data_IF_061428417100
#
_entry.id   IF_061428417100
#
_cell.length_a   1.000
_cell.length_b   1.000
_cell.length_c   1.000
_cell.angle_alpha   90.00
_cell.angle_beta   90.00
_cell.angle_gamma   90.00
#
_symmetry.space_group_name_H-M   'P 1'
#
loop_
_entity.id
_entity.type
_entity.pdbx_description
1 polymer ?
#
# COMPACT_ATOMS: atom_id res chain seq x y z
N UNK A 1 1.35 -2.76 -6.59
CA UNK A 1 1.12 -4.24 -7.21
C UNK A 1 1.74 -4.17 -7.71
N UNK A 2 2.83 -3.49 -8.77
CA UNK A 2 3.88 -4.47 -9.60
C UNK A 2 4.81 -4.45 -8.99
N UNK A 3 5.56 -3.38 -8.22
CA UNK A 3 6.76 -3.62 -7.49
C UNK A 3 7.09 -4.51 -6.21
N UNK A 4 6.28 -4.92 -5.83
CA UNK A 4 5.72 -5.49 -4.28
C UNK A 4 5.34 -6.85 -4.82
N UNK A 5 5.06 -6.92 -6.22
CA UNK A 5 4.33 -8.14 -6.75
C UNK A 5 3.32 -8.89 -5.19
N UNK A 6 2.46 -7.98 -5.20
CA UNK A 6 1.58 -8.18 -3.88
C UNK A 6 0.40 -7.18 -4.22
N UNK A 7 -0.31 -7.51 -3.16
CA UNK A 7 -1.42 -6.82 -2.78
C UNK A 7 -1.45 -6.16 -1.21
N UNK A 8 -1.61 -5.29 -1.42
CA UNK A 8 -1.21 -4.05 0.27
C UNK A 8 -2.41 -3.67 0.37
N UNK A 9 -3.00 -2.62 1.97
CA UNK A 9 -3.38 -1.49 2.54
C UNK A 9 -3.27 -0.59 1.48
N UNK A 10 -2.12 -0.47 1.26
CA UNK A 10 -1.34 0.76 0.49
C UNK A 10 -2.02 0.83 -1.17
N UNK A 11 -1.79 -0.36 -1.56
CA UNK A 11 -2.07 -0.79 -3.20
C UNK A 11 -4.57 -0.09 -2.93
N UNK A 12 -4.87 -0.67 -1.97
CA UNK A 12 -5.64 0.07 -1.79
C UNK A 12 -5.99 1.71 -1.43
N UNK A 13 -5.32 1.75 -0.64
CA UNK A 13 -5.15 3.61 -0.53
C UNK A 13 -5.05 4.36 -1.35
N UNK A 14 -4.06 3.94 -2.17
CA UNK A 14 -3.59 4.75 -3.55
C UNK A 14 -4.48 4.69 -4.64
N UNK A 15 -5.42 3.35 -4.99
CA UNK A 15 -6.45 3.18 -5.91
C UNK A 15 -7.53 4.37 -5.05
N UNK A 16 -8.38 4.39 -3.80
CA UNK A 16 -9.21 4.79 -3.45
C UNK A 16 -8.50 6.53 -3.62
N UNK A 17 -7.45 7.09 -3.46
CA UNK A 17 -7.34 8.40 -3.36
C UNK A 17 -7.31 8.40 -4.91
N UNK A 18 -6.70 7.93 -5.93
CA UNK A 18 -7.07 7.99 -7.42
C UNK A 18 -8.44 8.34 -7.67
N UNK A 19 -9.94 7.10 -7.32
CA UNK A 19 -10.79 7.53 -7.53
C UNK A 19 -11.31 9.17 -6.18
N UNK A 20 -10.43 9.35 -5.73
CA UNK A 20 -11.20 10.63 -5.14
C UNK A 20 -10.45 12.01 -6.00
N UNK A 21 -9.41 12.33 -6.51
CA UNK A 21 -8.74 12.85 -7.38
C UNK A 21 -9.46 13.46 -8.76
N UNK A 22 -9.81 11.86 -8.96
CA UNK A 22 -10.69 12.15 -10.31
C UNK A 22 -12.30 12.04 -10.08
N UNK A 23 -12.40 12.65 -8.97
CA UNK A 23 -13.28 13.20 -8.34
C UNK A 23 -14.98 12.16 -8.50
N UNK A 24 -14.44 11.11 -8.41
CA UNK A 24 -15.74 9.43 -8.64
C UNK A 24 -15.87 9.45 -6.98
N UNK A 25 -15.24 9.90 -6.04
CA UNK A 25 -15.92 9.85 -4.81
C UNK A 25 -14.89 11.64 -3.87
N UNK A 26 -15.81 11.57 -2.61
CA UNK A 26 -15.03 12.35 -1.76
C UNK A 26 -14.55 11.99 -0.27
N UNK A 27 -13.41 12.08 0.22
CA UNK A 27 -13.27 11.52 1.50
C UNK A 27 -13.20 12.42 3.08
N UNK A 28 -14.77 12.02 3.62
CA UNK A 28 -14.30 12.94 4.41
C UNK A 28 -13.93 12.10 5.96
N UNK A 29 -13.27 13.71 6.85
CA UNK A 29 -12.84 12.54 8.15
C UNK A 29 -13.88 13.53 9.05
N UNK A 30 -13.85 12.21 9.73
CA UNK A 30 -15.16 12.88 11.15
C UNK A 30 -13.80 12.65 12.32
N UNK A 31 -13.52 12.88 12.94
CA UNK A 31 -12.53 12.73 14.20
C UNK A 31 -11.65 11.63 13.76
N UNK A 32 -11.80 10.69 14.16
CA UNK A 32 -10.38 9.48 13.53
C UNK A 32 -10.84 8.74 13.09
N UNK A 33 -12.33 8.67 12.70
CA UNK A 33 -12.97 7.88 11.45
C UNK A 33 -12.66 8.74 9.78
N UNK A 34 -12.79 7.37 9.04
CA UNK A 34 -13.06 8.14 7.33
C UNK A 34 -14.53 7.88 6.76
N UNK A 35 -15.08 8.60 6.38
CA UNK A 35 -16.39 8.31 5.02
C UNK A 35 -16.28 8.67 3.52
N UNK A 36 -17.16 7.76 3.16
CA UNK A 36 -16.36 7.59 1.46
C UNK A 36 -17.58 8.37 0.87
N UNK A 37 -18.15 9.16 0.20
CA UNK A 37 -18.72 9.71 -0.30
C UNK A 37 -19.04 9.63 -1.80
N UNK A 38 -20.19 8.69 -2.88
CA UNK A 38 -19.68 9.06 -4.48
C UNK A 38 -20.44 10.13 -4.77
N UNK A 39 -19.50 10.18 -5.97
CA UNK A 39 -19.71 11.37 -6.66
C UNK A 39 -19.84 10.42 -8.38
N UNK A 40 -20.81 11.91 -9.02
CA UNK A 40 -21.08 10.97 -10.62
C UNK A 40 -19.84 11.78 -11.51
N UNK A 41 -18.45 10.92 -12.02
CA UNK A 41 -17.52 11.49 -12.49
C UNK A 41 -17.42 11.57 -14.23
N UNK A 42 -17.12 11.72 -15.11
CA UNK A 42 -16.96 11.03 -16.04
C UNK A 42 -15.71 10.90 -16.53
N UNK A 43 -14.51 10.76 -15.31
CA UNK A 43 -12.91 10.85 -15.66
C UNK A 43 -12.76 9.36 -16.08
N UNK A 44 -11.97 9.03 -16.84
CA UNK A 44 -11.67 7.93 -17.22
C UNK A 44 -11.12 6.14 -15.99
N UNK A 45 -11.67 5.29 -15.54
CA UNK A 45 -11.05 4.23 -14.90
C UNK A 45 -10.53 3.65 -15.30
N UNK A 46 -9.51 3.25 -14.65
CA UNK A 46 -8.47 1.74 -15.14
C UNK A 46 -10.06 0.44 -14.49
N UNK A 47 -9.35 -0.52 -15.27
CA UNK A 47 -10.29 -1.93 -14.99
C UNK A 47 -10.43 -2.32 -13.87
N UNK A 48 -9.28 -2.00 -12.82
CA UNK A 48 -9.53 -2.73 -11.52
C UNK A 48 -10.27 -1.11 -10.74
N UNK A 49 -9.95 0.05 -11.06
CA UNK A 49 -10.48 1.00 -10.29
C UNK A 49 -11.60 0.84 -10.55
N UNK A 50 -12.64 0.43 -11.91
CA UNK A 50 -13.72 0.49 -11.87
C UNK A 50 -14.35 -1.16 -11.03
N UNK A 51 -13.79 -1.93 -10.65
CA UNK A 51 -14.42 -2.99 -9.97
C UNK A 51 -14.41 -2.66 -8.43
N UNK A 52 -12.99 -1.82 -8.59
CA UNK A 52 -13.42 -1.47 -6.90
C UNK A 52 -14.33 -0.38 -6.81
N UNK A 53 -14.76 0.43 -7.60
CA UNK A 53 -15.72 1.64 -7.48
C UNK A 53 -17.07 0.95 -7.46
N UNK A 54 -17.20 0.12 -8.20
CA UNK A 54 -19.02 -1.06 -8.23
C UNK A 54 -19.20 -1.75 -6.87
N UNK A 55 -17.50 -2.37 -6.57
CA UNK A 55 -18.17 -2.69 -5.77
C UNK A 55 -18.23 -1.94 -4.02
N UNK A 56 -17.58 -1.03 -3.95
CA UNK A 56 -17.50 -0.39 -2.78
C UNK A 56 -19.13 0.79 -2.53
N UNK A 57 -19.74 0.85 -3.85
CA UNK A 57 -21.07 1.55 -3.67
C UNK A 57 -21.98 0.40 -3.93
N UNK A 58 -22.20 -0.56 -4.14
CA UNK A 58 -22.99 -1.67 -4.12
C UNK A 58 -24.29 -1.45 -3.59
N UNK A 59 -24.10 -1.36 -2.21
CA UNK A 59 -25.11 -0.89 -1.39
C UNK A 59 -25.67 0.07 -0.95
N UNK A 60 -25.08 1.59 -1.16
CA UNK A 60 -25.23 2.91 -1.44
C UNK A 60 -24.29 3.83 -1.97
N UNK A 61 -24.54 5.27 -1.85
CA UNK A 61 -23.67 5.94 -2.19
C UNK A 61 -22.74 6.64 -1.08
N UNK A 62 -22.86 5.92 0.29
CA UNK A 62 -22.18 6.49 1.25
C UNK A 62 -21.37 5.35 2.05
N UNK A 63 -20.29 5.16 2.68
CA UNK A 63 -19.59 4.26 2.71
C UNK A 63 -19.04 4.51 3.89
N UNK A 64 -18.93 4.25 5.29
CA UNK A 64 -18.15 4.24 6.36
C UNK A 64 -17.02 3.43 6.38
N UNK A 65 -15.39 4.06 6.67
CA UNK A 65 -14.55 2.68 6.99
C UNK A 65 -14.11 2.39 8.12
N UNK A 66 -15.50 1.53 8.84
CA UNK A 66 -15.41 1.18 10.08
C UNK A 66 -15.60 -0.54 9.63
N UNK A 67 -15.58 -1.19 10.87
CA UNK A 67 -15.85 -2.85 11.10
C UNK A 67 -17.02 -3.45 10.36
N UNK A 68 -17.80 -2.44 11.08
CA UNK A 68 -19.70 -3.26 10.18
C UNK A 68 -19.74 -3.40 8.97
N UNK A 69 -18.60 -2.27 7.83
CA UNK A 69 -18.83 -2.43 6.80
C UNK A 69 -17.60 -3.34 6.54
N UNK A 70 -17.19 -4.16 7.21
CA UNK A 70 -15.98 -5.44 6.69
C UNK A 70 -16.23 -5.94 5.72
N UNK A 71 -17.73 -6.86 5.74
CA UNK A 71 -17.74 -7.73 4.56
C UNK A 71 -17.94 -6.65 2.97
N UNK A 72 -18.30 -5.59 3.06
CA UNK A 72 -18.60 -4.80 1.70
C UNK A 72 -16.94 -4.10 1.71
N UNK A 73 -16.24 -3.79 2.60
CA UNK A 73 -14.42 -3.36 1.98
C UNK A 73 -13.60 -4.48 1.67
N UNK A 74 -13.49 -5.69 2.40
CA UNK A 74 -12.96 -7.17 2.12
C UNK A 74 -13.74 -7.59 0.83
N UNK A 75 -15.06 -7.56 0.15
CA UNK A 75 -15.60 -7.58 -0.56
C UNK A 75 -14.71 -6.90 -2.04
N UNK A 76 -14.84 -5.38 -1.88
CA UNK A 76 -14.29 -4.61 -2.73
C UNK A 76 -12.82 -4.55 -2.68
N UNK A 77 -11.86 -5.06 -1.90
CA UNK A 77 -10.55 -5.21 -1.81
C UNK A 77 -10.38 -6.61 -2.39
N UNK A 78 -11.22 -7.83 -2.29
CA UNK A 78 -11.06 -8.66 -3.08
C UNK A 78 -11.15 -8.70 -4.60
N UNK A 79 -12.43 -8.01 -4.64
CA UNK A 79 -12.74 -7.86 -6.24
C UNK A 79 -11.57 -6.97 -6.58
N UNK A 80 -11.01 -5.99 -6.32
CA UNK A 80 -9.80 -5.03 -6.92
C UNK A 80 -8.25 -5.81 -7.06
N UNK A 81 -7.80 -6.85 -6.24
CA UNK A 81 -6.95 -7.79 -5.61
C UNK A 81 -7.01 -8.56 -6.98
N UNK A 82 -8.14 -8.85 -7.34
CA UNK A 82 -8.52 -10.10 -8.65
C UNK A 82 -8.43 -9.36 -9.85
N UNK A 83 -9.32 -8.04 -9.98
CA UNK A 83 -9.02 -7.43 -10.83
C UNK A 83 -7.29 -7.04 -11.99
N UNK A 84 -6.90 -6.23 -10.85
CA UNK A 84 -5.58 -6.28 -10.76
C UNK A 84 -4.76 -7.84 -10.75
N UNK A 85 -4.99 -8.80 -10.46
CA UNK A 85 -4.50 -10.10 -10.86
C UNK A 85 -4.75 -10.52 -11.96
N UNK A 86 -5.53 -10.62 -12.97
CA UNK A 86 -5.87 -11.36 -14.23
C UNK A 86 -5.24 -9.89 -15.17
N UNK A 87 -5.10 -8.61 -15.28
CA UNK A 87 -4.27 -7.63 -15.91
C UNK A 87 -3.19 -7.61 -15.76
N UNK A 88 -2.26 -7.76 -14.36
CA UNK A 88 -0.53 -8.03 -14.38
C UNK A 88 0.15 -8.98 -14.08
N UNK A 89 -1.00 -10.47 -13.90
CA UNK A 89 -0.30 -11.43 -13.61
C UNK A 89 0.42 -12.38 -15.13
N UNK A 90 1.03 -12.87 -15.10
CA UNK A 90 1.82 -13.14 -16.35
C UNK A 90 2.20 -12.63 -17.69
N UNK A 91 1.63 -11.41 -17.40
CA UNK A 91 2.17 -10.00 -18.35
C UNK A 91 2.99 -9.55 -17.57
N UNK A 92 3.27 -9.21 -16.43
CA UNK A 92 4.24 -8.47 -15.80
C UNK A 92 5.03 -9.35 -15.08
N UNK A 93 4.84 -10.18 -14.12
CA UNK A 93 5.47 -10.92 -13.39
C UNK A 93 4.39 -12.39 -13.05
N UNK A 94 5.48 -13.23 -13.17
CA UNK A 94 5.31 -15.04 -12.62
C UNK A 94 5.11 -15.43 -11.22
N UNK A 95 3.64 -15.51 -10.86
CA UNK A 95 4.41 -16.36 -9.55
C UNK A 95 4.03 -17.65 -9.83
N UNK A 96 5.63 -17.91 -9.56
CA UNK A 96 5.67 -19.69 -9.81
C UNK A 96 5.46 -20.86 -8.80
N UNK A 97 4.36 -20.58 -7.85
CA UNK A 97 3.76 -21.22 -7.12
C UNK A 97 3.50 -22.46 -7.75
N UNK A 98 2.99 -22.67 -8.60
CA UNK A 98 2.99 -23.90 -9.14
C UNK A 98 4.40 -24.99 -8.94
N UNK A 99 5.26 -24.58 -8.96
CA UNK A 99 6.71 -25.63 -8.86
C UNK A 99 6.62 -25.87 -7.70
N UNK A 100 6.21 -25.13 -6.76
CA UNK A 100 6.05 -25.51 -4.96
C UNK A 100 5.14 -26.61 -4.45
N UNK A 101 3.64 -26.96 -5.43
CA UNK A 101 3.14 -28.15 -5.15
C UNK A 101 3.70 -29.22 -5.05
N UNK A 102 4.28 -29.72 -5.95
CA UNK A 102 4.93 -31.09 -5.83
C UNK A 102 5.79 -31.16 -4.98
N UNK A 103 6.64 -30.08 -4.28
CA UNK A 103 7.74 -30.51 -3.39
C UNK A 103 6.52 -29.88 -2.25
N UNK A 104 5.35 -29.53 -1.94
CA UNK A 104 5.00 -29.51 -0.61
C UNK A 104 4.36 -30.72 -0.73
N UNK A 105 3.14 -31.30 -1.57
CA UNK A 105 2.95 -32.79 -1.45
C UNK A 105 3.66 -33.72 -1.29
N UNK A 106 5.26 -33.94 -1.84
CA UNK A 106 5.72 -34.31 -1.65
C UNK A 106 6.20 -35.00 -0.42
N UNK A 107 6.50 -33.36 0.86
CA UNK A 107 7.08 -33.35 1.76
C UNK A 107 5.59 -33.98 3.12
N UNK A 108 4.57 -33.34 3.02
CA UNK A 108 3.23 -34.17 3.71
C UNK A 108 3.36 -35.71 3.81
N UNK A 109 3.17 -36.32 2.39
CA UNK A 109 3.54 -37.61 1.75
C UNK A 109 4.22 -38.39 2.84
N UNK A 110 5.62 -37.96 3.04
CA UNK A 110 7.00 -37.99 3.71
C UNK A 110 6.46 -37.84 5.11
N UNK A 111 5.61 -37.40 5.60
CA UNK A 111 5.64 -37.20 7.03
C UNK A 111 4.81 -38.03 7.12
N UNK A 112 3.67 -38.20 6.60
CA UNK A 112 2.64 -39.67 6.57
C UNK A 112 2.97 -40.72 6.82
N UNK A 113 4.50 -41.01 5.62
CA UNK A 113 4.93 -42.40 5.91
C UNK A 113 5.69 -42.52 6.76
N UNK A 114 6.34 -41.20 7.06
CA UNK A 114 7.05 -41.74 8.65
C UNK A 114 5.97 -41.91 10.19
N UNK A 115 5.21 -41.54 9.71
CA UNK A 115 4.10 -41.85 10.85
C UNK A 115 3.49 -42.76 10.74
N UNK A 116 3.31 -43.61 9.88
CA UNK A 116 2.88 -44.95 9.57
C UNK A 116 3.80 -45.89 9.90
N UNK A 117 4.96 -45.75 10.21
CA UNK A 117 5.76 -46.48 10.35
C UNK A 117 6.56 -46.67 11.95
N UNK A 118 5.98 -45.01 12.62
CA UNK A 118 6.59 -44.95 13.96
C UNK A 118 7.59 -44.81 14.13
N UNK A 119 8.14 -43.43 12.79
CA UNK A 119 9.60 -43.35 12.94
C UNK A 119 9.72 -41.80 13.33
N UNK A 120 8.90 -41.28 14.11
CA UNK A 120 9.09 -40.25 14.91
C UNK A 120 10.35 -39.79 15.46
N UNK A 121 10.63 -39.02 15.01
CA UNK A 121 12.20 -38.53 16.24
C UNK A 121 11.81 -37.18 15.95
N UNK A 122 12.97 -36.69 16.59
CA UNK A 122 12.98 -35.20 17.29
C UNK A 122 14.59 -34.64 15.25
N UNK A 123 14.91 -35.29 15.20
CA UNK A 123 15.71 -35.18 13.84
C UNK A 123 14.63 -35.10 12.79
N UNK A 124 13.70 -35.93 12.80
CA UNK A 124 12.38 -36.23 11.99
C UNK A 124 11.78 -34.25 11.56
N UNK A 125 11.13 -33.96 12.93
CA UNK A 125 10.47 -32.78 12.67
C UNK A 125 11.36 -31.45 13.13
N UNK A 126 12.75 -31.15 13.17
CA UNK A 126 13.37 -30.47 12.95
C UNK A 126 13.79 -30.59 11.60
N UNK A 127 14.04 -31.64 10.55
CA UNK A 127 14.11 -31.67 8.97
C UNK A 127 12.59 -31.08 7.96
N UNK A 128 11.88 -31.17 8.61
CA UNK A 128 10.70 -30.83 8.54
C UNK A 128 10.11 -29.41 8.55
N UNK A 129 10.23 -28.87 9.88
CA UNK A 129 10.36 -27.64 10.28
C UNK A 129 11.30 -26.82 8.95
N UNK A 130 12.55 -27.27 8.89
CA UNK A 130 13.71 -26.92 7.93
C UNK A 130 13.13 -26.78 6.57
N UNK A 131 12.48 -27.75 6.03
CA UNK A 131 11.81 -27.89 4.32
C UNK A 131 10.81 -27.25 4.45
N UNK A 132 9.99 -26.83 5.79
CA UNK A 132 8.73 -26.12 5.28
C UNK A 132 9.32 -24.50 5.26
N UNK A 133 10.68 -23.93 6.32
CA UNK A 133 10.98 -22.42 5.81
C UNK A 133 12.00 -22.59 4.57
N UNK A 134 12.36 -23.06 3.95
CA UNK A 134 13.31 -23.27 2.73
C UNK A 134 11.88 -23.12 1.74
N UNK A 135 10.88 -24.22 1.30
CA UNK A 135 9.88 -24.02 0.77
C UNK A 135 9.17 -22.46 0.67
N UNK A 136 8.67 -21.95 1.70
CA UNK A 136 8.61 -20.71 1.86
C UNK A 136 9.41 -19.38 1.60
N UNK A 137 10.69 -19.53 1.83
CA UNK A 137 12.11 -18.76 1.40
C UNK A 137 11.75 -18.96 -0.23
N UNK A 138 11.92 -20.25 -0.77
CA UNK A 138 11.57 -20.34 -2.24
C UNK A 138 10.37 -19.71 -3.04
N UNK A 139 9.24 -20.21 -2.38
CA UNK A 139 7.83 -19.50 -2.35
C UNK A 139 8.37 -17.73 -2.33
N UNK A 140 9.39 -17.07 -1.89
CA UNK A 140 9.50 -15.83 -1.59
C UNK A 140 10.81 -15.42 -2.86
N UNK A 141 11.46 -16.40 -3.05
CA UNK A 141 12.68 -16.11 -3.77
C UNK A 141 12.06 -16.23 -5.34
N UNK A 142 11.35 -16.84 -5.49
CA UNK A 142 10.77 -17.46 -7.19
C UNK A 142 9.81 -16.42 -8.36
N UNK A 143 9.88 -15.02 -6.90
CA UNK A 143 8.64 -14.10 -8.03
C UNK A 143 9.67 -13.30 -8.87
N UNK A 144 9.44 -14.11 -10.13
CA UNK A 144 10.49 -13.17 -11.19
C UNK A 144 9.60 -12.15 -11.86
N UNK A 145 10.03 -11.48 -12.31
CA UNK A 145 9.35 -10.56 -13.11
C UNK A 145 9.87 -10.93 -14.26
N UNK A 146 8.67 -10.78 -15.60
CA UNK A 146 8.91 -11.17 -16.82
C UNK A 146 9.66 -10.07 -17.11
N UNK A 147 10.06 -9.90 -18.49
CA UNK A 147 10.84 -9.24 -19.16
C UNK A 147 10.82 -7.70 -19.76
N UNK A 148 8.86 -7.85 -19.80
CA UNK A 148 8.19 -6.75 -20.06
C UNK A 148 7.87 -6.10 -18.92
N UNK A 149 7.81 -6.72 -17.79
CA UNK A 149 7.69 -6.27 -16.23
C UNK A 149 8.63 -5.89 -15.59
N UNK A 150 10.21 -5.83 -16.22
CA UNK A 150 11.42 -5.47 -15.65
C UNK A 150 11.32 -4.03 -16.29
N UNK A 151 11.29 -3.94 -17.65
CA UNK A 151 11.30 -2.85 -18.28
C UNK A 151 9.94 -1.84 -17.70
N UNK A 152 9.22 -2.27 -16.79
CA UNK A 152 8.03 -1.74 -16.70
C UNK A 152 8.76 -1.27 -15.32
N UNK A 153 9.34 -2.18 -14.29
CA UNK A 153 9.91 -1.78 -13.09
C UNK A 153 11.22 -0.60 -13.13
N UNK A 154 11.61 -0.56 -13.85
CA UNK A 154 12.53 0.34 -14.27
C UNK A 154 12.24 1.73 -14.45
N UNK A 155 11.47 1.78 -15.16
CA UNK A 155 10.47 3.21 -15.98
C UNK A 155 9.61 3.64 -14.21
N UNK A 156 9.45 2.86 -13.05
CA UNK A 156 8.21 3.08 -12.20
C UNK A 156 9.81 3.23 -11.04
N UNK A 157 10.54 2.94 -11.11
CA UNK A 157 12.05 3.30 -10.12
C UNK A 157 12.50 4.62 -10.97
N UNK A 158 12.77 4.83 -11.90
CA UNK A 158 12.86 6.23 -12.56
C UNK A 158 11.80 7.09 -11.91
N UNK A 159 10.74 6.53 -12.00
CA UNK A 159 10.05 7.70 -11.70
C UNK A 159 9.52 7.99 -10.41
N UNK A 160 9.91 7.33 -9.57
CA UNK A 160 9.70 6.82 -7.96
C UNK A 160 10.81 8.28 -7.57
N UNK A 161 12.55 7.79 -8.57
CA UNK A 161 13.59 8.66 -8.11
C UNK A 161 12.94 10.10 -8.99
N UNK A 162 11.98 10.45 -9.72
CA UNK A 162 12.01 11.70 -10.37
C UNK A 162 11.32 12.27 -8.43
N UNK A 163 9.81 11.46 -8.48
CA UNK A 163 8.84 11.99 -7.43
C UNK A 163 9.57 12.12 -5.90
N UNK A 164 11.04 11.64 -5.68
CA UNK A 164 11.45 11.64 -4.11
C UNK A 164 12.71 12.75 -4.13
N UNK A 165 13.44 13.22 -5.84
CA UNK A 165 14.11 13.54 -6.05
C UNK A 165 13.59 15.32 -6.60
N UNK A 166 12.30 15.44 -6.46
CA UNK A 166 12.18 16.62 -7.29
C UNK A 166 12.12 17.89 -5.89
N UNK A 167 13.20 18.73 -6.59
CA UNK A 167 12.50 19.97 -5.90
C UNK A 167 13.56 19.94 -4.83
N UNK A 168 14.34 19.30 -4.21
CA UNK A 168 15.27 20.15 -3.04
C UNK A 168 16.48 20.77 -3.83
N UNK A 169 17.06 20.73 -4.54
CA UNK A 169 18.22 21.90 -5.19
C UNK A 169 18.59 21.72 -6.46
N UNK A 170 18.72 20.59 -7.27
CA UNK A 170 19.25 20.82 -8.78
C UNK A 170 18.84 19.71 -9.49
N UNK A 171 17.94 19.97 -10.51
CA UNK A 171 17.81 19.05 -11.87
C UNK A 171 17.75 20.38 -12.73
N UNK A 172 18.95 21.09 -13.79
CA UNK A 172 18.80 21.61 -14.69
C UNK A 172 17.64 20.64 -15.73
N UNK A 173 16.53 20.91 -15.42
CA UNK A 173 15.57 20.29 -16.98
C UNK A 173 15.41 21.56 -17.09
N UNK A 174 15.38 21.50 -18.68
CA UNK A 174 15.38 22.63 -19.40
C UNK A 174 14.14 23.00 -19.67
N UNK A 175 12.82 22.70 -18.50
CA UNK A 175 11.40 23.00 -18.55
C UNK A 175 11.14 22.43 -17.54
N UNK A 176 11.10 23.05 -16.26
CA UNK A 176 10.86 22.97 -15.21
C UNK A 176 9.00 22.86 -15.20
N UNK A 177 8.53 21.44 -14.74
CA UNK A 177 6.91 21.79 -14.64
C UNK A 177 5.88 22.97 -14.08
N UNK A 178 5.17 23.62 -14.04
CA UNK A 178 4.70 24.68 -13.15
C UNK A 178 4.04 23.80 -12.04
N UNK A 179 4.44 23.92 -11.00
CA UNK A 179 4.21 23.30 -9.83
C UNK A 179 2.96 24.26 -8.91
N UNK A 180 2.20 23.22 -9.32
CA UNK A 180 0.30 23.91 -9.12
C UNK A 180 0.27 22.68 -8.14
N UNK A 181 -0.86 23.65 -7.24
CA UNK A 181 -1.43 22.19 -6.13
C UNK A 181 -2.32 21.01 -6.94
N UNK A 182 -2.93 20.91 -8.62
CA UNK A 182 -3.08 20.44 -8.98
C UNK A 182 -2.81 19.14 -9.69
N UNK A 183 -1.37 19.45 -9.98
CA UNK A 183 0.03 18.73 -9.89
C UNK A 183 0.07 17.72 -8.70
N UNK A 184 0.07 18.57 -7.92
CA UNK A 184 0.38 17.63 -6.22
C UNK A 184 -0.65 16.77 -6.00
N UNK A 185 -2.20 17.07 -6.67
CA UNK A 185 -2.95 16.08 -6.38
C UNK A 185 -3.44 14.88 -7.27
N UNK A 186 -2.46 15.01 -8.38
CA UNK A 186 -2.87 14.39 -9.71
C UNK A 186 -1.80 13.06 -9.40
N UNK A 187 -0.37 13.10 -8.67
CA UNK A 187 0.48 12.54 -8.35
C UNK A 187 1.05 12.13 -7.45
N UNK A 188 -0.50 12.81 -6.05
CA UNK A 188 -0.27 11.91 -5.04
C UNK A 188 -0.42 10.50 -4.81
N UNK A 189 -1.58 9.84 -5.76
CA UNK A 189 -1.83 8.79 -5.47
C UNK A 189 -0.97 7.63 -5.87
N UNK A 190 0.07 7.98 -6.86
CA UNK A 190 1.10 7.33 -7.60
C UNK A 190 2.37 7.49 -6.30
N UNK A 191 2.59 8.77 -5.96
CA UNK A 191 3.78 8.68 -4.54
C UNK A 191 3.34 8.12 -3.29
N UNK A 192 1.86 7.77 -2.88
CA UNK A 192 2.02 6.99 -1.66
C UNK A 192 1.81 5.33 -2.18
N UNK A 193 1.58 4.86 -3.50
CA UNK A 193 1.67 3.44 -4.29
C UNK A 193 2.67 3.13 -4.11
N UNK A 194 3.89 4.56 -4.08
CA UNK A 194 5.67 4.01 -4.75
C UNK A 194 6.08 4.27 -3.17
N UNK A 195 5.83 4.84 -1.90
CA UNK A 195 5.79 5.06 -0.89
C UNK A 195 7.04 6.02 -0.48
N UNK A 196 6.76 7.16 -1.63
CA UNK A 196 7.66 8.91 -1.59
C UNK A 196 6.60 9.48 -1.41
N UNK A 197 5.28 9.02 -0.71
CA UNK A 197 4.66 10.53 -0.37
C UNK A 197 4.98 11.55 0.51
N UNK A 198 5.91 11.39 1.01
CA UNK A 198 6.23 12.55 2.37
C UNK A 198 7.49 13.08 1.55
N UNK A 199 8.63 12.94 0.68
CA UNK A 199 9.74 13.76 -0.32
C UNK A 199 8.47 14.23 -1.12
N UNK A 200 7.81 13.53 -1.63
CA UNK A 200 6.72 14.50 -2.83
C UNK A 200 6.04 15.44 -2.27
N UNK A 201 5.44 15.19 -0.90
CA UNK A 201 4.74 16.76 -0.05
C UNK A 201 5.55 17.68 0.06
N UNK A 202 7.00 17.31 0.70
CA UNK A 202 7.89 18.51 1.19
C UNK A 202 8.39 18.69 0.07
N UNK A 203 8.40 18.43 -1.78
CA UNK A 203 8.75 19.40 -2.79
C UNK A 203 7.92 20.33 -2.97
N UNK A 204 6.83 20.45 -2.47
CA UNK A 204 5.37 21.49 -3.04
C UNK A 204 5.89 22.39 -1.61
N UNK A 205 6.19 21.73 -0.53
CA UNK A 205 6.04 23.20 0.52
C UNK A 205 6.46 24.39 0.48
N UNK A 206 7.37 24.90 -0.51
CA UNK A 206 7.63 26.15 -0.89
C UNK A 206 6.47 26.99 -1.48
N UNK A 207 5.44 26.01 -2.64
CA UNK A 207 4.43 26.91 -3.20
C UNK A 207 2.86 27.13 -2.55
N UNK A 208 2.51 25.81 -1.32
CA UNK A 208 1.78 25.66 -0.86
C UNK A 208 2.38 27.36 0.42
N UNK A 209 3.13 27.36 0.72
CA UNK A 209 4.39 28.73 1.40
C UNK A 209 3.83 29.48 0.69
N UNK A 210 3.74 30.00 -0.34
CA UNK A 210 3.93 31.02 -1.48
C UNK A 210 2.00 31.29 -1.58
N UNK A 211 1.39 30.33 -1.88
CA UNK A 211 -0.28 30.73 -2.35
C UNK A 211 -0.88 31.34 -0.42
N UNK A 212 -0.33 30.23 0.40
CA UNK A 212 -0.47 31.31 1.64
C UNK A 212 0.18 32.47 1.81
N UNK A 213 0.75 32.96 1.42
CA UNK A 213 0.89 34.56 1.28
C UNK A 213 0.63 35.45 1.02
N UNK A 214 0.19 34.85 -0.28
CA UNK A 214 -0.65 35.64 -1.21
C UNK A 214 -2.04 36.26 -1.21
N UNK A 215 -2.62 35.69 0.37
CA UNK A 215 -3.90 35.85 0.76
C UNK A 215 -5.36 34.66 -0.18
N UNK A 216 -4.82 34.46 -1.20
CA UNK A 216 -5.58 33.27 -1.84
C UNK A 216 -6.38 32.05 -0.35
N UNK A 217 -7.41 32.01 -0.74
CA UNK A 217 -8.09 31.17 0.12
C UNK A 217 -7.54 29.81 0.26
N UNK A 218 -7.36 29.48 1.51
CA UNK A 218 -6.58 28.24 1.92
C UNK A 218 -6.39 26.99 1.21
N UNK A 219 -5.52 27.16 0.24
CA UNK A 219 -5.78 25.53 -0.75
C UNK A 219 -6.05 24.42 0.42
N UNK A 220 -7.43 24.02 -0.37
CA UNK A 220 -8.27 22.41 0.26
C UNK A 220 -8.21 21.89 -0.88
N UNK A 221 -7.86 20.68 -1.19
CA UNK A 221 -8.12 19.58 -1.78
C UNK A 221 -9.80 19.27 -2.09
N UNK A 222 -10.43 19.63 -3.37
CA UNK A 222 -11.79 19.44 -3.41
C UNK A 222 -12.88 17.76 -3.60
N UNK A 223 -11.37 16.88 -3.31
CA UNK A 223 -11.73 15.16 -2.82
C UNK A 223 -11.52 15.29 -1.17
N UNK A 224 -11.31 15.79 -0.85
CA UNK A 224 -10.72 15.75 0.97
C UNK A 224 -11.76 16.88 2.14
N UNK A 225 -12.65 16.55 2.61
CA UNK A 225 -12.87 17.25 3.28
C UNK A 225 -12.74 16.88 4.96
N UNK A 226 -11.74 17.32 5.75
CA UNK A 226 -11.21 17.62 6.82
C UNK A 226 -10.13 18.67 7.25
N UNK A 227 -9.62 18.57 8.29
CA UNK A 227 -8.38 19.46 8.57
C UNK A 227 -7.15 19.10 7.71
N UNK A 228 -7.27 20.29 6.37
CA UNK A 228 -5.76 20.19 5.83
C UNK A 228 -4.91 21.15 6.09
N UNK A 229 -3.86 21.33 6.44
CA UNK A 229 -3.18 22.33 6.61
C UNK A 229 -1.79 22.28 5.25
N UNK A 230 -1.77 23.45 4.45
CA UNK A 230 -1.32 24.12 3.19
C UNK A 230 0.09 23.84 3.89
N UNK A 231 0.29 24.53 5.15
CA UNK A 231 1.81 24.72 6.05
C UNK A 231 2.68 23.66 6.12
N UNK A 232 1.75 22.28 6.42
CA UNK A 232 2.12 20.97 6.91
C UNK A 232 1.75 19.85 5.29
N UNK A 233 1.63 20.14 4.30
CA UNK A 233 1.05 19.56 3.15
C UNK A 233 2.01 18.03 3.39
N UNK A 234 3.56 18.31 3.67
CA UNK A 234 4.18 16.59 4.31
C UNK A 234 3.94 15.77 5.41
N UNK A 235 2.84 16.74 6.70
CA UNK A 235 2.81 15.76 7.63
C UNK A 235 1.02 15.41 7.03
N UNK A 236 0.16 15.91 6.38
CA UNK A 236 -1.09 15.78 5.56
C UNK A 236 -0.83 14.48 5.04
N UNK A 237 0.24 14.21 3.79
CA UNK A 237 0.33 13.37 3.00
C UNK A 237 0.79 12.06 3.95
N UNK A 238 1.71 12.08 4.95
CA UNK A 238 2.13 10.99 5.50
C UNK A 238 1.17 10.43 6.12
N UNK A 239 0.28 11.45 6.70
CA UNK A 239 -0.48 10.69 7.91
C UNK A 239 -1.68 10.13 7.28
N UNK A 240 -2.17 10.58 5.83
CA UNK A 240 -3.47 10.39 5.26
C UNK A 240 -2.61 8.98 4.38
N UNK A 241 -1.40 8.77 4.15
CA UNK A 241 -0.69 7.84 3.59
C UNK A 241 -0.93 6.29 4.76
N UNK A 242 -0.22 6.87 5.78
CA UNK A 242 -0.68 5.89 6.82
C UNK A 242 -2.27 5.68 7.97
N UNK A 243 -1.91 6.79 8.31
CA UNK A 243 -3.45 6.44 8.94
C UNK A 243 -5.01 6.48 8.65
N UNK A 244 -5.33 6.70 6.78
CA UNK A 244 -5.91 6.04 6.03
C UNK A 244 -5.83 4.23 5.71
N UNK A 245 -4.35 4.55 5.48
CA UNK A 245 -4.21 2.75 5.03
C UNK A 245 -4.41 1.62 6.23
N UNK A 246 -4.02 2.40 7.51
CA UNK A 246 -4.59 1.71 8.59
C UNK A 246 -6.44 1.71 9.07
N UNK A 247 -6.92 2.37 8.83
CA UNK A 247 -8.22 2.41 8.52
C UNK A 247 -9.03 1.53 8.15
N UNK A 248 -8.48 1.50 6.51
CA UNK A 248 -9.04 0.41 5.47
C UNK A 248 -8.40 -1.22 6.19
N UNK A 249 -7.19 -0.74 6.64
CA UNK A 249 -6.91 -2.14 7.00
C UNK A 249 -7.74 -2.77 8.32
N UNK A 250 -7.85 -1.97 9.08
CA UNK A 250 -8.76 -2.59 10.25
C UNK A 250 -10.58 -2.73 9.84
N UNK A 251 -11.25 -2.16 9.19
CA UNK A 251 -12.22 -1.90 8.17
C UNK A 251 -12.36 -2.92 7.21
N UNK A 252 -11.15 -3.57 7.04
CA UNK A 252 -11.62 -4.83 5.90
C UNK A 252 -11.39 -6.26 6.73
N UNK A 253 -11.13 -6.07 8.05
CA UNK A 253 -11.10 -7.09 9.07
C UNK A 253 -12.79 -7.34 9.83
N UNK A 254 -13.37 -8.66 10.57
CA UNK A 254 -14.32 -8.36 10.97
C UNK A 254 -14.26 -8.05 12.18
N UNK A 255 -14.97 -7.58 13.16
CA UNK A 255 -14.87 -7.46 14.46
C UNK A 255 -14.18 -8.56 15.22
N UNK A 256 -13.42 -8.05 16.05
CA UNK A 256 -12.72 -9.06 16.82
C UNK A 256 -13.39 -10.12 17.92
N UNK A 257 -14.16 -10.75 17.91
CA UNK A 257 -14.12 -11.71 19.06
C UNK A 257 -12.66 -11.69 19.87
N UNK A 258 -12.48 -11.18 21.11
CA UNK A 258 -11.02 -11.24 21.83
C UNK A 258 -10.46 -12.83 22.29
N UNK A 259 -10.27 -13.30 21.37
CA UNK A 259 -9.39 -14.45 21.40
C UNK A 259 -8.00 -14.36 21.80
N UNK A 260 -7.30 -14.23 22.64
CA UNK A 260 -6.27 -13.99 23.71
C UNK A 260 -5.15 -14.69 22.50
N UNK A 261 -4.21 -15.04 21.85
CA UNK A 261 -3.07 -15.46 22.11
C UNK A 261 -2.20 -14.57 22.40
N UNK A 262 -1.45 -14.93 23.72
CA UNK A 262 0.05 -14.52 24.36
C UNK A 262 1.08 -14.84 23.01
N UNK A 263 1.30 -13.67 22.75
CA UNK A 263 3.25 -13.73 22.51
C UNK A 263 3.70 -12.46 22.80
N UNK A 264 4.79 -12.80 24.24
CA UNK A 264 4.93 -11.47 25.31
C UNK A 264 6.27 -10.88 24.67
N UNK A 265 6.31 -9.77 24.61
CA UNK A 265 7.30 -8.72 23.81
C UNK A 265 8.30 -9.25 24.79
N UNK A 266 9.91 -8.97 23.95
CA UNK A 266 11.05 -9.01 24.89
C UNK A 266 11.25 -7.77 24.70
N UNK A 267 11.32 -6.70 25.46
CA UNK A 267 12.01 -5.35 25.63
C UNK A 267 13.31 -5.84 26.47
N UNK A 268 14.42 -5.47 25.22
CA UNK A 268 15.83 -5.43 25.67
C UNK A 268 15.84 -3.81 25.49
N UNK A 269 15.86 -2.93 26.33
CA UNK A 269 16.95 -3.21 27.49
C UNK A 269 18.46 -1.87 27.41
N UNK A 270 18.60 -0.55 27.65
CA UNK A 270 19.06 0.46 27.15
C UNK A 270 20.45 -0.17 27.89
N UNK A 271 21.50 0.47 26.87
CA UNK A 271 22.91 0.43 27.58
C UNK A 271 23.75 1.41 26.68
N UNK A 272 24.10 2.39 26.92
CA UNK A 272 25.05 3.15 28.19
C UNK A 272 26.01 3.69 27.84
N UNK A 273 26.29 5.17 27.64
CA UNK A 273 27.52 5.50 28.11
C UNK A 273 29.03 5.22 27.46
N UNK A 274 29.35 6.49 26.45
CA UNK A 274 31.17 6.43 25.85
C UNK A 274 31.32 7.45 25.43
N UNK A 275 31.77 8.68 25.90
CA UNK A 275 32.39 9.65 25.94
C UNK A 275 33.91 9.30 25.72
N UNK A 276 34.26 9.77 24.83
CA UNK A 276 36.02 9.63 24.52
C UNK A 276 36.98 10.80 23.38
N UNK A 277 36.69 12.09 24.41
CA UNK A 277 37.68 13.33 23.95
C UNK A 277 38.86 13.13 23.38
N UNK A 278 39.59 13.22 22.79
CA UNK A 278 40.91 13.30 22.57
C UNK A 278 41.58 14.77 22.91
N UNK A 279 42.48 14.42 23.17
CA UNK A 279 43.84 15.30 23.02
C UNK A 279 44.77 14.95 22.25
#
# INVERSE_FOLDING_TARGET
>A
YITRMGYDSRTLTAAIINLAVKGHLKIHRVEEDYELEKLDSQAPLAAGEKQLFAELFAEGGRVELDNKNHMLISKAKGAHAKALRRDYLNIYFKRNTGLLLPCGVLLILMLVLVGVFDYFSLVVVVLAVMSIIFMALFAWLLRAPTPRGRLLLDKLEGFKLYLEVAEKDDLHLKHPPELTPQLFETYLPFAIALGVEQPWAESFATVFARLAADQTPSYQPAWYHGSFNSFDAAGFAGGLGKGFASAISSASNPPGSASGSGGGGFSGGGGGGGGGGGW
#
